data_IF_297852857258
#
_entry.id   IF_297852857258
#
_cell.length_a   1.000
_cell.length_b   1.000
_cell.length_c   1.000
_cell.angle_alpha   90.00
_cell.angle_beta   90.00
_cell.angle_gamma   90.00
#
_symmetry.space_group_name_H-M   'P 1'
#
loop_
_entity.id
_entity.type
_entity.pdbx_description
1 polymer ?
#
# COMPACT_ATOMS: atom_id res chain seq x y z
N UNK A 1 17.69 1.20 -6.41
CA UNK A 1 16.61 2.12 -5.03
C UNK A 1 15.42 1.20 -4.96
N UNK A 2 14.68 0.99 -4.01
CA UNK A 2 13.38 0.38 -3.94
C UNK A 2 12.44 1.64 -3.85
N UNK A 3 11.23 1.48 -4.71
CA UNK A 3 10.36 2.66 -4.83
C UNK A 3 9.43 1.74 -4.55
N UNK A 4 8.57 2.76 -3.38
CA UNK A 4 7.37 2.76 -2.74
C UNK A 4 6.39 3.64 -3.27
N UNK A 5 4.99 3.31 -3.93
CA UNK A 5 4.08 3.85 -3.90
C UNK A 5 2.65 3.69 -2.40
N UNK A 6 2.32 4.99 -2.01
CA UNK A 6 1.68 5.26 -1.16
C UNK A 6 0.53 5.68 -1.78
N UNK A 7 -0.97 4.72 -1.29
CA UNK A 7 -2.12 5.16 -1.66
C UNK A 7 -3.00 5.34 -0.91
N UNK A 8 -3.52 7.08 -0.22
CA UNK A 8 -4.36 7.10 0.86
C UNK A 8 -4.86 8.73 0.39
N UNK A 9 -6.44 8.22 0.54
CA UNK A 9 -7.01 9.61 0.21
C UNK A 9 -6.74 10.57 1.18
N UNK A 10 -6.35 10.38 2.30
CA UNK A 10 -6.13 11.40 3.38
C UNK A 10 -4.44 11.84 3.08
N UNK A 11 -4.49 13.40 2.61
CA UNK A 11 -3.42 13.91 2.55
C UNK A 11 -2.06 13.69 3.74
N UNK A 12 -2.28 14.04 5.30
CA UNK A 12 -2.02 14.16 6.22
C UNK A 12 -1.29 12.78 6.59
N UNK A 13 -1.87 11.67 6.16
CA UNK A 13 -1.76 10.19 6.38
C UNK A 13 -0.71 9.72 5.34
N UNK A 14 -0.93 10.22 4.41
CA UNK A 14 -0.27 9.71 3.26
C UNK A 14 1.26 9.87 2.89
N UNK A 15 1.05 11.28 3.51
CA UNK A 15 2.84 12.08 4.04
C UNK A 15 3.40 11.70 4.84
N UNK A 16 2.71 11.25 6.09
CA UNK A 16 3.24 11.06 7.18
C UNK A 16 3.58 9.38 6.78
N UNK A 17 3.28 8.63 6.48
CA UNK A 17 3.82 7.29 5.63
C UNK A 17 4.83 7.92 5.23
N UNK A 18 4.46 8.17 3.64
CA UNK A 18 6.12 8.89 2.77
C UNK A 18 7.26 9.41 3.64
N UNK A 19 7.18 10.08 4.48
CA UNK A 19 7.82 10.65 5.28
C UNK A 19 8.95 9.49 6.34
N UNK A 20 8.60 8.65 6.89
CA UNK A 20 8.70 7.72 7.36
C UNK A 20 9.61 6.42 6.70
N UNK A 21 9.31 6.41 5.18
CA UNK A 21 9.68 5.62 4.52
C UNK A 21 10.89 6.00 3.91
N UNK A 22 11.09 7.59 3.49
CA UNK A 22 11.83 8.62 3.05
C UNK A 22 13.45 8.33 3.65
N UNK A 23 13.02 8.24 5.14
CA UNK A 23 13.66 8.44 6.22
C UNK A 23 14.54 7.64 5.85
N UNK A 24 13.70 5.82 6.02
CA UNK A 24 14.54 4.96 6.23
C UNK A 24 15.17 4.56 4.85
N UNK A 25 15.53 5.93 3.34
CA UNK A 25 16.42 5.75 2.25
C UNK A 25 15.83 4.68 1.17
N UNK A 26 14.31 4.98 1.37
CA UNK A 26 13.60 4.31 0.11
C UNK A 26 13.08 5.50 -0.67
N UNK A 27 12.68 5.21 -2.02
CA UNK A 27 12.29 6.31 -3.02
C UNK A 27 10.80 6.09 -2.50
N UNK A 28 9.94 7.39 -2.80
CA UNK A 28 8.05 6.82 -2.54
C UNK A 28 7.52 7.92 -3.70
N UNK A 29 6.78 7.43 -4.04
CA UNK A 29 5.83 8.41 -4.88
C UNK A 29 4.29 8.02 -4.08
N UNK A 30 3.50 8.78 -4.42
CA UNK A 30 1.95 9.22 -3.62
C UNK A 30 1.12 9.00 -4.64
N UNK A 31 -0.44 8.75 -4.24
CA UNK A 31 -1.29 8.53 -4.87
C UNK A 31 -2.56 8.68 -3.77
N UNK A 32 -3.68 9.49 -4.61
CA UNK A 32 -4.68 9.78 -3.70
C UNK A 32 -5.73 9.08 -3.39
N UNK A 33 -5.93 7.94 -4.38
CA UNK A 33 -7.22 7.28 -4.80
C UNK A 33 -6.68 6.05 -5.32
N UNK A 34 -7.50 5.05 -5.60
CA UNK A 34 -7.08 3.72 -6.58
C UNK A 34 -6.61 4.21 -8.11
N UNK A 35 -7.56 5.26 -8.75
CA UNK A 35 -7.16 4.96 -9.98
C UNK A 35 -6.50 5.74 -10.32
N UNK A 36 -5.79 7.26 -9.41
CA UNK A 36 -4.45 7.46 -9.99
C UNK A 36 -3.32 6.36 -9.68
N UNK A 37 -3.09 5.45 -8.52
CA UNK A 37 -2.69 4.45 -8.35
C UNK A 37 -2.53 3.41 -9.56
N UNK A 38 -3.90 2.99 -10.04
CA UNK A 38 -3.69 2.23 -11.52
C UNK A 38 -2.60 3.20 -12.40
N UNK A 39 -3.34 4.28 -12.57
CA UNK A 39 -2.41 5.29 -13.73
C UNK A 39 -0.60 5.29 -13.64
N UNK A 40 -0.24 5.40 -12.11
CA UNK A 40 0.85 5.38 -11.97
C UNK A 40 1.63 4.10 -11.76
N UNK A 41 1.14 2.71 -11.69
CA UNK A 41 1.77 1.69 -11.44
C UNK A 41 1.72 1.29 -13.23
N UNK A 42 0.76 1.42 -14.07
CA UNK A 42 0.64 1.09 -15.73
C UNK A 42 1.88 2.15 -16.31
N UNK A 43 2.11 2.97 -15.95
CA UNK A 43 3.39 3.70 -16.38
C UNK A 43 4.47 3.41 -15.84
N UNK A 44 4.46 3.42 -14.71
CA UNK A 44 6.20 2.92 -13.85
C UNK A 44 5.79 2.19 -12.58
N UNK A 45 5.50 1.11 -12.93
CA UNK A 45 5.36 0.37 -11.62
C UNK A 45 6.53 -0.12 -10.87
N UNK A 46 5.85 0.28 -9.09
CA UNK A 46 6.74 0.38 -8.24
C UNK A 46 7.32 -0.97 -7.54
N UNK A 47 8.32 -1.13 -6.68
CA UNK A 47 8.93 -2.35 -6.19
C UNK A 47 7.72 -2.92 -5.01
N UNK A 48 6.65 -1.95 -4.43
CA UNK A 48 6.31 -2.26 -3.61
C UNK A 48 4.65 -0.95 -2.98
N UNK A 49 3.63 -1.90 -2.94
CA UNK A 49 2.44 -0.49 -2.69
C UNK A 49 2.02 -0.95 -1.44
N UNK A 50 1.59 0.26 -0.80
CA UNK A 50 1.24 0.41 0.72
C UNK A 50 -0.07 1.28 0.59
N UNK A 51 -1.26 0.83 0.67
CA UNK A 51 -3.05 1.52 -0.03
C UNK A 51 -3.83 0.85 1.50
N UNK A 52 -4.29 2.44 1.52
CA UNK A 52 -5.77 2.34 2.24
C UNK A 52 -7.13 1.65 2.07
N UNK A 53 -7.82 1.39 2.50
CA UNK A 53 -9.11 0.00 2.31
C UNK A 53 -10.24 1.58 1.75
N UNK A 54 -9.99 2.47 2.33
CA UNK A 54 -11.47 3.50 1.93
C UNK A 54 -10.72 4.83 1.67
N UNK A 55 -11.22 4.86 0.32
CA UNK A 55 -10.76 5.72 -0.74
C UNK A 55 -11.91 5.95 -1.70
N UNK A 56 -12.28 6.97 -2.29
CA UNK A 56 -13.27 7.56 -3.06
C UNK A 56 -12.33 6.42 -5.00
N UNK A 57 -13.91 6.41 -5.63
CA UNK A 57 -13.56 5.84 -7.04
C UNK A 57 -13.36 4.35 -6.94
N UNK A 58 -12.31 4.00 -6.37
CA UNK A 58 -11.62 2.64 -5.97
C UNK A 58 -10.96 2.13 -4.52
N UNK A 59 -11.92 1.45 -4.12
CA UNK A 59 -11.58 1.15 -2.85
C UNK A 59 -10.50 0.28 -2.74
N UNK A 60 -9.50 0.27 -1.47
CA UNK A 60 -8.25 -0.41 -1.19
C UNK A 60 -8.39 -2.29 -1.96
N UNK A 61 -9.50 -2.73 -1.25
CA UNK A 61 -9.52 -4.31 -1.47
C UNK A 61 -9.85 -4.43 -3.30
N UNK A 62 -10.28 -3.50 -3.60
CA UNK A 62 -10.52 -3.62 -5.42
C UNK A 62 -8.69 -3.10 -6.09
N UNK A 63 -8.20 -2.05 -5.22
CA UNK A 63 -7.13 -2.09 -5.92
C UNK A 63 -6.39 -3.50 -5.68
N UNK A 64 -6.25 -3.71 -4.47
CA UNK A 64 -5.27 -4.80 -4.46
C UNK A 64 -5.50 -6.35 -5.41
N UNK A 65 -6.65 -6.09 -5.56
CA UNK A 65 -7.25 -7.66 -5.95
C UNK A 65 -6.37 -6.94 -7.68
N UNK A 66 -6.65 -6.18 -8.37
CA UNK A 66 -6.59 -5.40 -9.71
C UNK A 66 -4.69 -6.01 -9.54
N UNK A 67 -4.00 -5.20 -8.79
CA UNK A 67 -2.67 -5.39 -9.19
C UNK A 67 -2.40 -7.27 -9.10
N UNK A 68 -3.31 -7.92 -7.99
CA UNK A 68 -2.84 -9.30 -8.04
C UNK A 68 -2.91 -10.42 -8.68
N UNK A 69 -3.54 -10.02 -9.82
CA UNK A 69 -4.76 -9.99 -10.34
C UNK A 69 -4.77 -9.80 -12.09
N UNK A 70 -3.64 -9.14 -12.41
CA UNK A 70 -2.73 -8.69 -13.43
C UNK A 70 -1.20 -9.05 -13.60
N UNK A 71 -1.32 -10.00 -14.97
CA UNK A 71 -0.17 -10.20 -15.25
C UNK A 71 1.42 -9.57 -14.64
N UNK A 72 1.01 -8.53 -15.41
CA UNK A 72 2.63 -7.30 -15.20
C UNK A 72 2.48 -6.63 -13.77
N UNK A 73 2.09 -7.29 -13.06
CA UNK A 73 1.95 -6.63 -11.60
C UNK A 73 1.51 -7.67 -10.79
N UNK A 74 1.51 -8.70 -10.95
CA UNK A 74 0.99 -9.33 -9.55
C UNK A 74 2.07 -9.87 -8.39
N UNK A 75 3.38 -9.47 -8.73
CA UNK A 75 4.25 -9.99 -8.24
C UNK A 75 4.49 -8.65 -7.01
N UNK A 76 4.49 -7.68 -7.28
CA UNK A 76 4.55 -6.63 -6.60
C UNK A 76 3.85 -6.71 -5.16
N UNK A 77 4.74 -6.94 -4.35
CA UNK A 77 4.21 -7.17 -2.41
C UNK A 77 2.99 -5.70 -2.69
N UNK A 78 1.70 -6.31 -1.92
CA UNK A 78 1.31 -5.35 -1.19
C UNK A 78 0.68 -5.02 0.18
N UNK A 79 1.10 -4.22 0.82
CA UNK A 79 0.69 -4.15 2.43
C UNK A 79 -0.61 -2.79 2.58
N UNK A 80 -1.79 -3.67 2.95
CA UNK A 80 -3.04 -2.80 3.33
C UNK A 80 -2.79 -1.92 4.68
N UNK A 81 -2.69 -0.69 4.71
CA UNK A 81 -2.76 -0.29 6.01
C UNK A 81 -4.26 1.06 6.24
N UNK A 82 -4.74 0.19 7.20
CA UNK A 82 -6.08 0.81 7.87
C UNK A 82 -6.47 0.65 8.61
N UNK A 83 -7.23 2.10 9.63
CA UNK A 83 -8.08 1.91 10.37
C UNK A 83 -9.12 0.58 10.82
N UNK A 84 -9.40 0.03 9.58
CA UNK A 84 -10.28 -1.14 9.92
C UNK A 84 -9.68 -2.21 10.37
N UNK A 85 -9.61 -2.43 11.81
CA UNK A 85 -8.39 -2.90 12.07
C UNK A 85 -9.18 -4.91 12.55
N UNK A 86 -10.62 -5.09 12.58
CA UNK A 86 -11.32 -6.62 13.06
C UNK A 86 -10.90 -7.27 12.47
N UNK A 87 -10.65 -8.52 13.13
CA UNK A 87 -10.29 -9.90 12.48
C UNK A 87 -10.84 -9.90 11.01
N UNK A 88 -12.06 -9.98 10.85
CA UNK A 88 -12.57 -10.13 9.71
C UNK A 88 -11.96 -8.90 8.16
N UNK A 89 -11.69 -7.73 8.60
CA UNK A 89 -11.23 -6.39 7.72
C UNK A 89 -10.05 -7.63 7.67
N UNK A 90 -9.29 -7.77 8.08
CA UNK A 90 -7.94 -8.50 7.95
C UNK A 90 -8.10 -9.57 6.84
N UNK A 91 -8.64 -10.35 7.40
CA UNK A 91 -9.33 -12.17 6.62
C UNK A 91 -9.12 -11.17 5.35
N UNK A 92 -10.31 -10.38 5.06
CA UNK A 92 -10.95 -10.32 3.78
C UNK A 92 -9.90 -9.33 3.09
N UNK A 93 -8.74 -8.57 3.56
CA UNK A 93 -8.00 -7.97 3.15
C UNK A 93 -6.57 -8.91 2.29
N UNK A 94 -6.06 -9.69 3.20
CA UNK A 94 -5.20 -11.21 2.62
C UNK A 94 -6.20 -11.56 1.64
N UNK A 95 -6.84 -12.23 1.84
CA UNK A 95 -8.29 -12.68 0.76
C UNK A 95 -7.77 -12.13 -0.15
N UNK A 96 -7.89 -10.88 -0.71
CA UNK A 96 -7.80 -10.12 -2.16
C UNK A 96 -6.12 -10.34 -2.59
N UNK A 97 -5.74 -10.77 -1.80
CA UNK A 97 -3.92 -11.37 -2.04
C UNK A 97 -3.05 -10.18 -1.23
N UNK A 98 -3.43 -9.50 -0.28
CA UNK A 98 -2.16 -8.79 0.55
C UNK A 98 -1.37 -9.47 0.90
N UNK A 99 -0.49 -9.25 0.75
CA UNK A 99 1.09 -9.52 1.51
C UNK A 99 1.35 -9.37 2.99
N UNK A 100 0.58 -8.31 3.44
CA UNK A 100 0.92 -7.92 4.92
C UNK A 100 -1.07 -7.08 4.86
N UNK A 101 -1.36 -6.74 6.23
CA UNK A 101 -1.91 -5.95 6.80
C UNK A 101 -1.88 -5.21 8.19
N UNK A 102 -1.48 -4.16 8.01
CA UNK A 102 -1.23 -2.97 9.17
C UNK A 102 -2.45 -2.23 9.97
N UNK A 103 -3.06 -2.23 10.62
CA UNK A 103 -3.79 -1.31 11.55
C UNK A 103 -3.32 -0.30 12.55
N UNK A 104 -4.32 0.83 11.36
CA UNK A 104 -3.87 2.65 12.14
C UNK A 104 -4.14 2.53 13.65
N UNK A 105 -3.81 3.26 14.37
CA UNK A 105 -2.07 3.80 14.43
C UNK A 105 -1.51 2.70 14.54
N UNK A 106 -0.61 3.21 13.73
CA UNK A 106 0.54 1.52 13.67
C UNK A 106 2.21 2.43 14.58
N UNK A 107 2.92 1.44 14.81
CA UNK A 107 4.42 1.86 14.97
C UNK A 107 5.19 2.12 14.11
N UNK A 108 6.08 2.78 13.70
CA UNK A 108 7.12 3.49 12.48
C UNK A 108 7.48 2.50 12.58
N UNK A 109 8.21 1.78 13.15
CA UNK A 109 8.95 0.80 13.03
C UNK A 109 8.76 -0.48 13.08
N UNK A 110 7.11 -0.53 13.02
CA UNK A 110 6.69 -1.60 12.49
C UNK A 110 6.32 -1.39 10.83
N UNK A 111 6.02 -0.71 10.27
CA UNK A 111 5.49 -0.06 9.00
C UNK A 111 7.11 -0.47 8.21
N UNK A 112 8.32 0.46 8.67
CA UNK A 112 9.13 0.14 8.30
C UNK A 112 9.82 -1.67 7.80
N UNK A 113 10.06 -2.10 9.13
CA UNK A 113 9.91 -3.50 9.26
C UNK A 113 9.36 -4.32 8.07
N UNK A 114 8.30 -4.30 8.25
CA UNK A 114 7.30 -5.09 7.17
C UNK A 114 7.55 -4.39 5.78
N UNK A 115 7.83 -3.16 5.46
CA UNK A 115 8.41 -3.29 3.96
C UNK A 115 9.52 -3.47 3.46
N UNK A 116 10.61 -3.43 4.71
CA UNK A 116 12.06 -3.88 4.06
C UNK A 116 11.76 -5.38 3.95
N UNK A 117 11.09 -6.15 5.19
CA UNK A 117 10.99 -7.36 4.67
C UNK A 117 10.49 -7.93 3.57
N UNK A 118 9.25 -7.21 2.96
CA UNK A 118 8.70 -7.97 1.69
C UNK A 118 9.18 -7.03 0.50
N UNK A 119 10.74 -6.10 0.43
CA UNK A 119 11.30 -5.71 0.12
C UNK A 119 12.59 -6.42 -0.38
N UNK A 120 13.17 -7.23 0.05
CA UNK A 120 13.82 -8.44 -0.48
C UNK A 120 13.77 -9.25 -1.36
#
# INVERSE_FOLDING_TARGET
MSTVLVVDDSSTLREMIAGLLLKAGLTVVEAKDGIEAQEMIEATPPDLVVLDIVMPNMNGYELCRWIKNTASTQAIPVIICSSKGEEFDRYWGMKQGADAYITKPFRPADMISTVKQLLR
#
